data_IF_320769571447
#
_entry.id   IF_320769571447
#
_cell.length_a   1.000
_cell.length_b   1.000
_cell.length_c   1.000
_cell.angle_alpha   90.00
_cell.angle_beta   90.00
_cell.angle_gamma   90.00
#
_symmetry.space_group_name_H-M   'P 1'
#
loop_
_entity.id
_entity.type
_entity.pdbx_description
1 polymer ?
#
# COMPACT_ATOMS: atom_id res chain seq x y z
N UNK A 1 -13.71 1.45 10.39
CA UNK A 1 -12.51 1.73 10.00
C UNK A 1 -11.65 0.01 10.43
N UNK A 2 -11.08 -0.60 9.55
CA UNK A 2 -9.71 -1.70 10.06
C UNK A 2 -8.60 -1.50 8.96
N UNK A 3 -7.74 -1.80 9.32
CA UNK A 3 -6.67 -2.40 8.49
C UNK A 3 -6.86 -3.37 6.84
N UNK A 4 -6.67 -2.35 5.93
CA UNK A 4 -7.30 -2.90 4.95
C UNK A 4 -5.73 -4.03 4.14
N UNK A 5 -4.70 -3.58 4.40
CA UNK A 5 -3.58 -4.13 4.39
C UNK A 5 -2.02 -3.55 4.78
N UNK A 6 -0.74 -4.58 4.92
CA UNK A 6 -0.04 -3.75 4.78
C UNK A 6 0.78 -4.37 3.95
N UNK A 7 1.69 -2.76 3.28
CA UNK A 7 2.21 -2.65 1.81
C UNK A 7 3.84 -3.12 2.41
N UNK A 8 4.48 -4.11 2.21
CA UNK A 8 5.59 -4.25 2.06
C UNK A 8 6.17 -4.55 0.61
N UNK A 9 7.49 -3.55 0.29
CA UNK A 9 8.46 -3.44 -0.40
C UNK A 9 9.03 -5.08 -0.47
N UNK A 10 9.44 -4.81 -2.24
CA UNK A 10 10.77 -6.09 -1.78
C UNK A 10 11.10 -6.03 -3.18
N UNK A 11 12.07 -6.81 -3.65
CA UNK A 11 12.96 -6.64 -4.69
C UNK A 11 12.54 -7.70 -5.91
N UNK A 12 12.20 -8.82 -5.06
CA UNK A 12 11.51 -10.04 -6.13
C UNK A 12 10.22 -10.39 -5.42
N UNK A 13 9.39 -10.37 -6.43
CA UNK A 13 8.18 -10.76 -5.88
C UNK A 13 8.42 -12.74 -6.04
N UNK A 14 9.07 -13.38 -6.71
CA UNK A 14 9.32 -14.71 -6.98
C UNK A 14 9.89 -14.89 -5.74
N UNK A 15 10.84 -14.34 -4.61
CA UNK A 15 11.82 -14.84 -3.96
C UNK A 15 10.98 -14.44 -2.70
N UNK A 16 10.09 -13.23 -2.86
CA UNK A 16 8.79 -12.90 -1.56
C UNK A 16 8.10 -13.38 -1.73
N UNK A 17 7.24 -14.15 -3.00
CA UNK A 17 6.26 -15.11 -2.82
C UNK A 17 6.61 -16.57 -1.99
N UNK A 18 7.58 -17.19 -2.55
CA UNK A 18 8.04 -18.37 -1.79
C UNK A 18 8.19 -18.00 -0.66
N UNK A 19 8.82 -16.92 -0.14
CA UNK A 19 8.96 -16.67 1.70
C UNK A 19 7.80 -16.66 2.60
N UNK A 20 6.75 -15.68 1.72
CA UNK A 20 5.64 -15.14 2.20
C UNK A 20 4.22 -16.41 2.34
N UNK A 21 4.08 -17.61 0.79
CA UNK A 21 3.60 -18.44 0.99
C UNK A 21 4.27 -19.39 2.13
N UNK A 22 5.31 -20.03 2.38
CA UNK A 22 5.69 -20.60 3.40
C UNK A 22 5.70 -20.29 4.88
N UNK A 23 5.88 -18.87 4.99
CA UNK A 23 5.28 -18.20 6.37
C UNK A 23 3.99 -18.00 6.68
N UNK A 24 3.12 -17.85 5.37
CA UNK A 24 1.73 -18.08 6.16
C UNK A 24 0.61 -19.05 5.50
N UNK A 25 1.55 -20.64 5.11
CA UNK A 25 0.81 -22.02 4.94
C UNK A 25 -0.03 -21.70 3.76
N UNK A 26 -0.42 -20.31 3.13
CA UNK A 26 -0.41 -20.62 1.84
C UNK A 26 -0.19 -20.05 0.59
N UNK A 27 -0.24 -20.09 -0.58
CA UNK A 27 -0.46 -19.02 -1.65
C UNK A 27 -0.77 -18.05 -1.97
N UNK A 28 0.13 -16.83 -2.81
CA UNK A 28 -0.76 -15.58 -3.41
C UNK A 28 -2.27 -15.97 -3.93
N UNK A 29 -3.36 -15.06 -3.82
CA UNK A 29 -4.28 -14.83 -4.77
C UNK A 29 -4.76 -14.12 -5.53
N UNK A 30 -3.29 -13.26 -5.88
CA UNK A 30 -3.47 -12.82 -7.32
C UNK A 30 -2.51 -12.11 -7.28
N UNK A 31 -1.91 -11.34 -8.52
CA UNK A 31 -1.13 -10.62 -9.14
C UNK A 31 -1.97 -9.36 -9.79
N UNK A 32 -1.12 -7.90 -9.42
CA UNK A 32 -1.58 -6.96 -10.27
C UNK A 32 -0.76 -6.17 -10.33
N UNK A 33 -0.76 -5.92 -11.98
CA UNK A 33 0.35 -4.78 -12.08
C UNK A 33 -0.39 -3.32 -11.98
N UNK A 34 0.02 -2.49 -11.58
CA UNK A 34 0.13 -0.98 -11.70
C UNK A 34 0.92 -0.26 -11.98
N UNK A 35 0.58 0.01 -13.40
CA UNK A 35 1.41 0.92 -14.55
C UNK A 35 1.80 2.06 -14.21
N UNK A 36 1.18 3.01 -13.48
CA UNK A 36 1.12 4.46 -13.04
C UNK A 36 1.96 4.52 -12.09
N UNK A 37 1.95 3.66 -11.23
CA UNK A 37 2.86 3.44 -10.11
C UNK A 37 4.24 3.07 -10.27
N UNK A 38 4.09 1.94 -11.41
CA UNK A 38 5.59 1.35 -11.65
C UNK A 38 5.88 0.81 -10.73
N UNK A 39 4.31 -0.22 -10.36
CA UNK A 39 4.51 -1.33 -9.46
C UNK A 39 3.64 -2.41 -9.53
N UNK A 40 4.10 -4.18 -9.36
CA UNK A 40 3.72 -4.89 -9.60
C UNK A 40 3.41 -5.59 -8.04
N UNK A 41 2.45 -6.40 -7.64
CA UNK A 41 1.86 -6.40 -6.67
C UNK A 41 1.43 -8.03 -6.66
N UNK A 42 1.55 -8.22 -5.30
CA UNK A 42 0.81 -9.90 -4.80
C UNK A 42 0.06 -10.04 -3.46
N UNK A 43 -0.69 -10.43 -3.57
CA UNK A 43 -1.95 -10.28 -1.96
C UNK A 43 -1.43 -11.63 -1.72
N UNK A 44 -2.21 -11.66 -0.46
CA UNK A 44 -2.33 -12.78 0.28
C UNK A 44 -3.00 -11.77 1.86
N UNK A 45 -4.09 -13.08 1.56
CA UNK A 45 -5.57 -12.52 2.82
C UNK A 45 -4.86 -12.86 4.27
N UNK A 46 -5.05 -12.07 5.25
CA UNK A 46 -4.96 -12.79 6.40
C UNK A 46 -5.90 -12.07 7.57
N UNK A 47 -6.49 -13.22 7.95
CA UNK A 47 -7.57 -13.06 9.02
C UNK A 47 -8.77 -11.77 7.80
N UNK A 48 -8.84 -10.38 8.39
CA UNK A 48 -9.74 -9.62 7.86
C UNK A 48 -9.11 -8.78 7.10
N UNK A 49 -7.29 -8.98 7.06
CA UNK A 49 -6.58 -7.96 6.44
C UNK A 49 -5.71 -8.58 5.35
N UNK A 50 -5.27 -7.71 4.66
CA UNK A 50 -4.37 -8.31 3.29
C UNK A 50 -2.51 -7.92 3.88
N UNK A 51 -1.58 -8.59 3.19
CA UNK A 51 -0.44 -8.46 2.97
C UNK A 51 -0.40 -8.26 1.18
N UNK A 52 0.12 -7.01 1.20
CA UNK A 52 0.43 -6.80 -0.21
C UNK A 52 1.70 -6.34 -0.23
N UNK A 53 2.64 -7.88 -0.97
CA UNK A 53 3.86 -7.74 -1.26
C UNK A 53 3.94 -6.26 -2.76
N UNK A 54 5.21 -5.45 -3.09
CA UNK A 54 5.61 -4.80 -3.95
C UNK A 54 6.53 -4.80 -4.63
N UNK A 55 6.91 -5.28 -6.05
CA UNK A 55 8.15 -4.88 -6.71
C UNK A 55 7.73 -3.55 -7.87
N UNK A 56 8.97 -2.94 -7.62
CA UNK A 56 8.90 -2.12 -8.42
C UNK A 56 8.94 -2.91 -10.05
N UNK A 57 8.19 -2.04 -10.74
CA UNK A 57 8.36 -2.80 -12.33
C UNK A 57 9.28 -2.03 -13.34
N UNK A 58 9.92 -0.67 -12.72
CA UNK A 58 10.72 0.24 -13.29
C UNK A 58 11.61 1.21 -12.13
N UNK A 59 13.17 1.44 -12.46
CA UNK A 59 13.86 2.33 -11.30
C UNK A 59 13.17 3.37 -11.09
N UNK A 60 12.42 4.00 -11.79
CA UNK A 60 11.57 5.57 -11.25
C UNK A 60 10.17 5.25 -10.26
N UNK A 61 10.04 4.24 -9.46
CA UNK A 61 9.21 3.54 -9.07
C UNK A 61 9.37 3.90 -7.64
N UNK A 62 7.71 4.91 -6.87
CA UNK A 62 8.32 4.99 -5.61
C UNK A 62 9.06 3.73 -4.84
N UNK A 63 8.69 2.72 -4.92
CA UNK A 63 9.19 0.86 -4.29
C UNK A 63 10.36 1.06 -4.53
N UNK A 64 11.48 1.19 -5.69
CA UNK A 64 12.47 1.32 -6.16
C UNK A 64 13.11 2.03 -5.07
N UNK A 65 13.09 3.43 -5.08
CA UNK A 65 13.27 4.50 -4.71
C UNK A 65 13.18 4.20 -2.94
N UNK A 66 12.41 3.65 -2.63
CA UNK A 66 12.12 3.29 -0.53
C UNK A 66 12.86 2.26 -0.53
N UNK A 67 13.14 1.57 -1.27
CA UNK A 67 14.30 -0.21 -1.26
C UNK A 67 15.79 0.36 -1.15
N UNK A 68 16.18 1.58 -2.09
CA UNK A 68 17.57 1.86 -2.52
C UNK A 68 18.06 2.78 -0.99
N UNK A 69 16.91 3.42 -0.77
CA UNK A 69 17.39 4.34 1.26
C UNK A 69 16.84 3.82 2.01
N UNK A 70 15.89 2.55 2.13
CA UNK A 70 15.90 1.92 3.51
C UNK A 70 15.60 0.65 3.37
N UNK A 71 16.31 -0.06 2.35
CA UNK A 71 15.95 -1.67 2.20
C UNK A 71 14.82 -1.74 1.72
N UNK A 72 14.29 -3.31 2.23
CA UNK A 72 13.25 -4.09 2.22
C UNK A 72 12.48 -3.96 3.43
N UNK A 73 11.31 -4.17 3.13
CA UNK A 73 9.93 -4.10 4.18
C UNK A 73 9.07 -3.52 4.33
N UNK A 74 8.56 -2.93 5.76
CA UNK A 74 6.99 -2.53 5.22
C UNK A 74 7.61 -0.88 5.15
N UNK A 75 6.35 -1.12 3.60
CA UNK A 75 6.53 0.22 3.22
C UNK A 75 5.30 1.37 3.94
N UNK A 76 4.34 0.81 4.03
CA UNK A 76 2.95 1.57 4.82
C UNK A 76 2.14 0.84 5.21
N UNK A 77 0.83 1.39 5.67
CA UNK A 77 -0.22 0.81 6.19
C UNK A 77 -1.47 1.13 5.91
N UNK A 78 -2.24 0.31 5.29
CA UNK A 78 -3.74 0.91 4.91
C UNK A 78 -4.59 0.80 5.63
N UNK A 79 -5.98 1.88 5.76
CA UNK A 79 -6.75 1.94 6.56
C UNK A 79 -7.93 1.88 5.48
N UNK A 80 -9.07 1.17 5.53
CA UNK A 80 -10.38 1.00 4.52
C UNK A 80 -11.25 1.75 5.36
N UNK A 81 -11.59 3.15 4.58
CA UNK A 81 -12.67 3.92 4.78
C UNK A 81 -14.11 3.73 3.90
N UNK A 82 -15.10 4.02 4.67
CA UNK A 82 -16.62 4.28 3.85
C UNK A 82 -16.66 5.14 2.75
N UNK A 83 -16.44 6.31 3.16
CA UNK A 83 -15.97 7.54 2.16
C UNK A 83 -15.07 8.20 2.47
N UNK A 84 -13.98 8.19 1.18
CA UNK A 84 -12.94 9.23 1.19
C UNK A 84 -12.95 10.09 1.08
N UNK A 85 -13.23 10.92 0.76
CA UNK A 85 -14.23 12.15 0.23
C UNK A 85 -13.88 12.87 1.43
N UNK A 86 -15.27 12.39 2.18
CA UNK A 86 -15.53 12.31 3.86
C UNK A 86 -14.08 12.83 4.48
N UNK A 87 -13.60 11.54 4.27
CA UNK A 87 -12.46 11.35 5.67
C UNK A 87 -11.41 12.64 5.16
N UNK A 88 -11.10 12.64 3.82
CA UNK A 88 -9.86 13.76 3.54
C UNK A 88 -10.64 14.94 4.16
N UNK A 89 -11.13 15.49 3.80
CA UNK A 89 -12.01 16.49 4.74
C UNK A 89 -11.90 16.61 6.14
N UNK A 90 -12.36 15.98 6.53
CA UNK A 90 -12.42 15.88 8.21
C UNK A 90 -10.80 15.48 8.93
N UNK A 91 -9.63 14.91 7.89
CA UNK A 91 -8.67 14.89 8.25
C UNK A 91 -7.61 16.40 8.34
N UNK A 92 -8.03 16.71 6.73
CA UNK A 92 -7.80 18.06 6.48
C UNK A 92 -8.24 18.97 7.26
N UNK A 93 -9.09 19.09 8.06
CA UNK A 93 -9.63 19.59 9.32
C UNK A 93 -8.84 19.72 10.46
N UNK A 94 -8.65 18.52 10.53
CA UNK A 94 -7.39 17.71 11.47
C UNK A 94 -6.06 18.47 11.90
N UNK A 95 -5.87 19.25 10.73
CA UNK A 95 -4.30 19.67 10.10
C UNK A 95 -3.25 18.29 9.71
N UNK A 96 -4.10 17.11 9.15
CA UNK A 96 -3.00 16.51 8.47
C UNK A 96 -2.85 16.15 7.14
N UNK A 97 -1.70 16.85 6.32
CA UNK A 97 -1.19 16.50 5.06
C UNK A 97 -1.12 15.45 4.43
N UNK A 98 -1.80 15.65 3.47
CA UNK A 98 -1.74 14.62 2.47
C UNK A 98 -0.90 14.59 1.13
N UNK A 99 -0.40 13.33 0.27
CA UNK A 99 0.60 13.65 -0.12
C UNK A 99 0.01 13.73 -2.02
N UNK A 100 -1.08 13.50 -2.09
CA UNK A 100 -1.70 13.96 -3.04
C UNK A 100 -3.32 14.77 -2.42
N UNK A 101 -4.05 15.95 -2.96
CA UNK A 101 -4.95 15.99 -2.94
C UNK A 101 -6.33 15.71 -2.90
N UNK A 102 -5.87 14.72 -4.01
CA UNK A 102 -6.89 14.11 -4.57
C UNK A 102 -6.79 12.48 -4.70
N UNK A 103 -8.24 11.56 -4.54
CA UNK A 103 -8.20 10.31 -4.52
C UNK A 103 -7.74 9.75 -5.98
N UNK A 104 -6.66 8.88 -5.86
CA UNK A 104 -6.31 8.37 -7.42
C UNK A 104 -6.96 6.44 -7.37
N UNK A 105 -7.15 6.14 -8.04
CA UNK A 105 -7.45 4.91 -8.58
C UNK A 105 -5.90 4.26 -7.61
N UNK A 106 -6.40 3.00 -6.97
CA UNK A 106 -5.51 2.29 -6.24
C UNK A 106 -5.24 0.70 -7.06
N UNK A 107 -4.44 -0.43 -6.33
CA UNK A 107 -4.54 -1.82 -6.93
C UNK A 107 -6.05 -2.37 -6.43
N UNK A 108 -6.71 -3.59 -6.93
CA UNK A 108 -7.49 -4.56 -5.92
C UNK A 108 -8.89 -3.26 -6.33
N UNK A 109 -9.19 -2.90 -7.30
CA UNK A 109 -10.64 -1.97 -7.70
C UNK A 109 -10.76 -0.74 -6.90
N UNK A 110 -9.84 -0.61 -5.66
CA UNK A 110 -10.14 0.98 -4.65
C UNK A 110 -9.76 2.10 -5.35
N UNK A 111 -10.70 2.59 -4.55
CA UNK A 111 -9.60 4.69 -4.35
C UNK A 111 -8.82 4.46 -3.40
N UNK A 112 -7.93 5.56 -3.36
CA UNK A 112 -6.70 5.74 -2.36
C UNK A 112 -6.28 7.18 -2.72
N UNK A 113 -6.10 7.39 -1.14
CA UNK A 113 -5.07 8.21 -0.39
C UNK A 113 -3.98 8.19 0.44
N UNK A 114 -2.80 8.93 0.39
CA UNK A 114 -1.71 8.80 1.08
C UNK A 114 -1.04 10.24 1.81
N UNK A 115 -1.05 9.92 3.39
CA UNK A 115 -0.96 10.84 4.44
C UNK A 115 0.61 10.85 4.44
N UNK A 116 1.20 12.45 4.45
CA UNK A 116 2.78 12.79 4.42
C UNK A 116 3.27 11.81 6.02
N UNK A 117 4.36 11.32 5.37
CA UNK A 117 4.59 10.89 6.97
C UNK A 117 5.40 11.74 8.27
N UNK A 118 5.27 12.74 7.90
CA UNK A 118 5.79 14.02 8.83
C UNK A 118 4.56 14.42 9.55
N UNK A 119 3.12 14.09 9.38
CA UNK A 119 2.17 14.19 10.29
C UNK A 119 1.39 12.88 10.95
N UNK A 120 2.33 11.57 10.12
CA UNK A 120 2.00 10.78 11.25
C UNK A 120 3.11 9.76 11.66
N UNK A 121 3.98 10.67 12.38
CA UNK A 121 5.21 9.70 13.17
C UNK A 121 5.96 9.59 12.48
N UNK A 122 6.11 9.20 11.38
CA UNK A 122 6.90 8.55 9.92
C UNK A 122 6.19 7.56 9.36
N UNK A 123 4.89 7.21 9.71
CA UNK A 123 4.45 6.07 9.12
C UNK A 123 3.82 6.86 7.72
N UNK A 124 4.16 5.97 6.88
CA UNK A 124 3.40 6.36 5.34
C UNK A 124 2.17 5.50 5.47
N UNK A 125 0.86 6.64 5.40
CA UNK A 125 -0.86 6.02 5.98
C UNK A 125 -1.38 6.09 4.78
N UNK A 126 -1.91 5.21 3.87
CA UNK A 126 -3.17 4.95 2.78
C UNK A 126 -4.41 5.39 3.26
N UNK A 127 -5.32 5.72 2.86
CA UNK A 127 -6.46 5.28 3.43
C UNK A 127 -7.41 4.69 1.93
N UNK A 128 -8.16 3.73 1.96
CA UNK A 128 -8.41 3.01 0.96
C UNK A 128 -10.13 3.09 1.14
N UNK A 129 -10.90 3.16 -0.26
CA UNK A 129 -12.38 3.07 0.25
C UNK A 129 -12.41 1.92 -1.27
N UNK A 130 -13.16 0.77 -1.07
CA UNK A 130 -13.51 0.24 -2.33
C UNK A 130 -14.53 0.78 -3.05
N UNK A 131 -14.42 0.50 -4.72
CA UNK A 131 -15.17 1.33 -5.76
C UNK A 131 -16.93 0.30 -5.60
#
# INVERSE_FOLDING_TARGET
MKIEHLGIAVKSLQEADDLFARLLGKENYKHESVEREGVITSFYNVGDSKIELLEASNPESPISKFIEKRGEGIHHIAFGVDNILDEIERLKGLGFVFISEEPKDGADNKRVVFLHPKCTNGVLVELCQEK
#
